data_IF_181985391683
#
_entry.id   IF_181985391683
#
_cell.length_a   1.000
_cell.length_b   1.000
_cell.length_c   1.000
_cell.angle_alpha   90.00
_cell.angle_beta   90.00
_cell.angle_gamma   90.00
#
_symmetry.space_group_name_H-M   'P 1'
#
loop_
_entity.id
_entity.type
_entity.pdbx_description
1 polymer ?
#
# COMPACT_ATOMS: atom_id res chain seq x y z
N UNK A 1 -3.56 -33.84 -0.04
CA UNK A 1 -3.56 -32.40 -0.09
C UNK A 1 -2.58 -31.86 1.23
N UNK A 2 -1.55 -31.19 0.66
CA UNK A 2 -0.65 -30.57 1.81
C UNK A 2 -1.28 -29.52 2.67
N UNK A 3 -1.93 -29.97 4.29
CA UNK A 3 -2.37 -28.91 4.65
C UNK A 3 -1.57 -27.15 4.71
N UNK A 4 -1.59 -26.50 4.48
CA UNK A 4 -1.24 -24.92 4.52
C UNK A 4 -1.67 -24.57 5.90
N UNK A 5 -0.03 -24.13 7.03
CA UNK A 5 -0.73 -23.61 7.74
C UNK A 5 -1.72 -22.33 7.67
N UNK A 6 -2.07 -22.07 9.65
CA UNK A 6 -3.23 -20.87 9.27
C UNK A 6 -2.39 -19.64 9.55
N UNK A 7 -3.09 -18.57 8.90
CA UNK A 7 -2.22 -17.13 9.08
C UNK A 7 -2.23 -16.66 10.90
N UNK A 8 -0.85 -16.26 10.68
CA UNK A 8 -0.33 -15.76 12.08
C UNK A 8 0.16 -14.19 12.04
N UNK A 9 0.27 -13.76 13.36
CA UNK A 9 1.10 -12.18 13.75
C UNK A 9 2.89 -12.48 12.60
N UNK A 10 3.06 -13.23 12.72
CA UNK A 10 4.40 -13.91 11.77
C UNK A 10 3.95 -13.62 10.69
N UNK A 11 3.38 -13.67 10.13
CA UNK A 11 3.06 -13.63 8.51
C UNK A 11 2.80 -12.14 8.23
N UNK A 12 2.76 -11.28 8.82
CA UNK A 12 1.89 -9.90 8.76
C UNK A 12 2.96 -9.20 9.29
N UNK A 13 2.99 -7.45 8.80
CA UNK A 13 3.49 -6.76 9.13
C UNK A 13 2.54 -5.76 9.96
N UNK A 14 3.18 -4.50 11.27
CA UNK A 14 2.38 -4.05 11.72
C UNK A 14 2.72 -2.63 11.73
N UNK A 15 1.79 -2.05 11.74
CA UNK A 15 2.60 -0.03 11.53
C UNK A 15 3.23 -0.02 13.32
N UNK A 16 4.50 0.10 12.69
CA UNK A 16 5.52 0.94 14.16
C UNK A 16 5.07 2.66 14.11
N UNK A 17 3.94 2.90 14.44
CA UNK A 17 3.70 4.60 14.69
C UNK A 17 2.99 3.89 16.70
N UNK A 18 3.10 5.02 16.92
CA UNK A 18 2.92 5.37 18.35
C UNK A 18 1.19 6.25 18.25
N UNK A 19 0.18 5.25 17.87
CA UNK A 19 -1.52 6.00 18.16
C UNK A 19 -1.92 5.41 19.41
N UNK A 20 -3.27 5.69 19.76
CA UNK A 20 -3.89 4.85 20.02
C UNK A 20 -4.87 3.72 20.32
N UNK A 21 -4.72 2.21 21.01
CA UNK A 21 -5.23 0.41 20.55
C UNK A 21 -6.26 0.81 20.08
N UNK A 22 -6.83 2.00 19.90
CA UNK A 22 -8.12 1.57 18.97
C UNK A 22 -8.25 1.40 17.62
N UNK A 23 -6.74 2.17 17.39
CA UNK A 23 -6.37 1.95 15.72
C UNK A 23 -5.68 0.91 15.90
N UNK A 24 -6.38 -0.70 15.21
CA UNK A 24 -5.81 -1.55 14.37
C UNK A 24 -5.46 -1.40 13.01
N UNK A 25 -4.14 -1.68 12.80
CA UNK A 25 -3.76 -1.69 11.28
C UNK A 25 -2.89 -3.12 11.13
N UNK A 26 -2.69 -3.88 9.75
CA UNK A 26 -1.88 -4.74 9.47
C UNK A 26 -1.70 -4.67 8.28
N UNK A 27 -0.63 -5.24 7.49
CA UNK A 27 0.05 -5.27 5.70
C UNK A 27 0.31 -6.51 6.01
N UNK A 28 -0.23 -7.06 5.25
CA UNK A 28 -0.20 -8.99 4.49
C UNK A 28 1.20 -8.80 4.01
N UNK A 29 1.75 -10.33 4.38
CA UNK A 29 2.99 -10.78 3.41
C UNK A 29 2.36 -11.65 2.51
N UNK A 30 2.90 -12.42 1.26
CA UNK A 30 2.81 -13.16 0.53
C UNK A 30 2.48 -14.34 1.37
N UNK A 31 2.67 -14.95 2.83
CA UNK A 31 3.18 -16.16 3.37
C UNK A 31 1.40 -15.82 3.95
N UNK A 32 1.02 -17.43 4.53
CA UNK A 32 0.43 -17.58 5.43
C UNK A 32 -1.09 -18.16 4.34
N UNK A 33 -0.80 -18.25 3.27
CA UNK A 33 -2.26 -18.58 2.47
C UNK A 33 -2.42 -20.27 2.01
N UNK A 34 -3.57 -20.13 0.75
CA UNK A 34 -3.48 -21.49 0.55
C UNK A 34 -2.73 -21.13 -1.32
N UNK A 35 -2.58 -20.10 -1.47
CA UNK A 35 -2.74 -19.91 -3.13
C UNK A 35 -1.19 -20.94 -3.61
N UNK A 36 -1.67 -21.67 -5.17
CA UNK A 36 -0.13 -22.36 -5.34
C UNK A 36 0.31 -21.41 -6.14
N UNK A 37 1.77 -21.93 -6.58
CA UNK A 37 2.39 -21.25 -7.29
C UNK A 37 1.88 -20.71 -8.83
N UNK A 38 1.85 -19.73 -9.61
CA UNK A 38 2.73 -18.29 -9.58
C UNK A 38 2.76 -17.63 -7.84
N UNK A 39 1.41 -17.89 -7.32
CA UNK A 39 0.82 -17.29 -6.05
C UNK A 39 1.17 -17.91 -4.82
N UNK A 40 2.40 -18.33 -4.91
CA UNK A 40 2.81 -19.23 -3.44
C UNK A 40 3.66 -18.27 -2.50
N UNK A 41 4.43 -18.83 -2.01
CA UNK A 41 5.23 -18.76 -1.12
C UNK A 41 6.79 -18.74 -1.64
N UNK A 42 7.88 -18.07 -1.37
CA UNK A 42 8.80 -18.25 -1.86
C UNK A 42 10.26 -18.32 -1.08
N UNK A 43 10.88 -19.05 -1.56
CA UNK A 43 11.76 -19.57 -0.50
C UNK A 43 13.45 -19.79 -1.20
N UNK A 44 13.93 -18.67 -1.07
CA UNK A 44 15.17 -18.30 -1.55
C UNK A 44 16.23 -19.89 -1.24
N UNK A 45 17.47 -19.87 -1.88
CA UNK A 45 18.02 -21.14 -2.21
C UNK A 45 19.27 -20.34 -1.02
N UNK A 46 19.93 -21.81 -0.70
CA UNK A 46 20.72 -21.19 0.61
C UNK A 46 22.28 -20.34 0.15
N UNK A 47 22.60 -20.67 -1.17
CA UNK A 47 23.70 -19.76 -1.96
C UNK A 47 23.26 -18.18 -1.83
N UNK A 48 22.15 -18.33 -1.98
CA UNK A 48 21.22 -16.67 -2.55
C UNK A 48 21.36 -16.00 -1.62
N UNK A 49 21.24 -16.42 0.17
CA UNK A 49 21.43 -15.82 1.17
C UNK A 49 22.81 -15.29 1.90
N UNK A 50 23.71 -15.69 0.50
CA UNK A 50 24.74 -15.32 0.94
C UNK A 50 25.36 -13.61 -0.29
N UNK A 51 24.49 -13.53 -1.21
CA UNK A 51 24.40 -12.52 -1.83
C UNK A 51 23.37 -11.85 -2.32
N UNK A 52 22.23 -11.41 -1.44
CA UNK A 52 21.39 -10.27 -0.97
C UNK A 52 20.63 -9.79 -2.14
N UNK A 53 21.01 -10.57 -3.67
CA UNK A 53 20.14 -11.09 -4.83
C UNK A 53 19.03 -12.46 -4.48
N UNK A 54 18.45 -12.35 -4.29
CA UNK A 54 17.55 -13.43 -3.52
C UNK A 54 16.70 -13.68 -5.35
N UNK A 55 17.42 -13.95 -6.05
CA UNK A 55 16.96 -14.04 -7.48
C UNK A 55 16.86 -16.07 -7.81
N UNK A 56 17.58 -16.54 -7.43
CA UNK A 56 17.66 -17.70 -7.29
C UNK A 56 16.77 -18.61 -6.20
N UNK A 57 15.93 -19.37 -6.26
CA UNK A 57 14.82 -20.09 -5.39
C UNK A 57 13.70 -20.72 -5.83
N UNK A 58 12.54 -20.99 -5.12
CA UNK A 58 11.52 -22.04 -5.35
C UNK A 58 10.10 -20.98 -5.49
N UNK A 59 8.92 -21.77 -6.18
CA UNK A 59 7.88 -21.09 -5.55
C UNK A 59 7.37 -22.01 -4.85
N UNK A 60 6.50 -22.09 -3.82
CA UNK A 60 6.16 -22.78 -2.70
C UNK A 60 4.48 -22.78 -2.61
N UNK A 61 3.61 -23.68 -2.61
CA UNK A 61 2.49 -23.77 -2.10
C UNK A 61 2.10 -22.67 -0.73
N UNK A 62 1.00 -22.22 -0.52
CA UNK A 62 0.70 -21.89 0.62
C UNK A 62 0.98 -20.14 0.62
N UNK A 63 0.73 -19.71 -0.51
CA UNK A 63 0.54 -18.20 -0.62
C UNK A 63 -0.27 -17.71 -0.39
N UNK A 64 -0.73 -16.48 0.23
CA UNK A 64 -2.13 -15.30 0.84
C UNK A 64 -1.81 -14.37 -0.55
N UNK A 65 -2.38 -14.83 -1.38
CA UNK A 65 -2.94 -13.97 -2.50
C UNK A 65 -4.50 -13.82 -2.45
N UNK A 66 -4.77 -12.46 -2.07
CA UNK A 66 -6.19 -11.59 -2.09
C UNK A 66 -7.02 -11.06 -3.26
N UNK A 67 -6.28 -11.23 -4.39
CA UNK A 67 -6.36 -10.14 -6.49
C UNK A 67 -7.07 -11.40 -6.89
N UNK A 68 -8.62 -11.02 -6.59
CA UNK A 68 -9.59 -11.79 -7.60
C UNK A 68 -9.54 -11.95 -9.28
N UNK A 69 -8.53 -10.55 -9.69
CA UNK A 69 -8.02 -10.41 -11.15
C UNK A 69 -6.53 -10.65 -11.25
N UNK A 70 -5.83 -11.35 -10.63
CA UNK A 70 -4.87 -12.18 -10.54
C UNK A 70 -4.49 -13.56 -11.55
N UNK A 71 -5.20 -13.87 -11.81
CA UNK A 71 -5.11 -15.03 -12.20
C UNK A 71 -5.36 -16.39 -11.55
N UNK A 72 -4.86 -16.15 -10.40
CA UNK A 72 -4.97 -17.26 -9.38
C UNK A 72 -6.36 -18.17 -9.33
N UNK A 73 -6.54 -19.31 -8.88
CA UNK A 73 -8.34 -19.65 -8.77
C UNK A 73 -8.93 -19.15 -7.57
N UNK A 74 -10.05 -18.88 -7.77
CA UNK A 74 -11.00 -17.72 -7.21
C UNK A 74 -11.00 -18.53 -5.19
N UNK A 75 -11.40 -20.01 -5.49
CA UNK A 75 -11.47 -20.43 -4.36
C UNK A 75 -10.83 -20.51 -3.28
N UNK A 76 -9.35 -20.58 -3.93
CA UNK A 76 -8.05 -19.79 -3.22
C UNK A 76 -8.15 -18.76 -2.96
N UNK A 77 -8.53 -17.64 -3.54
CA UNK A 77 -8.19 -16.54 -3.30
C UNK A 77 -9.57 -16.05 -1.72
N UNK A 78 -10.51 -16.59 -2.22
CA UNK A 78 -11.61 -16.27 -1.12
C UNK A 78 -11.28 -17.19 0.18
N UNK A 79 -10.49 -17.80 0.18
CA UNK A 79 -10.30 -18.71 1.36
C UNK A 79 -9.17 -17.62 1.79
N UNK A 80 -7.99 -17.45 1.25
CA UNK A 80 -7.23 -16.34 1.66
C UNK A 80 -7.79 -15.37 2.24
N UNK A 81 -8.77 -14.91 1.54
CA UNK A 81 -9.89 -13.02 1.81
C UNK A 81 -10.22 -13.97 2.90
N UNK A 82 -10.95 -15.30 3.55
CA UNK A 82 -11.58 -15.47 4.82
C UNK A 82 -10.37 -15.60 5.89
N UNK A 83 -9.18 -16.29 5.62
CA UNK A 83 -8.48 -16.19 6.51
C UNK A 83 -8.15 -14.73 6.89
N UNK A 84 -7.97 -13.75 6.14
CA UNK A 84 -7.32 -12.43 6.65
C UNK A 84 -8.37 -12.13 7.30
N UNK A 85 -9.65 -12.26 7.20
CA UNK A 85 -10.70 -11.40 7.71
C UNK A 85 -10.96 -12.24 9.25
N UNK A 86 -10.83 -13.82 8.86
CA UNK A 86 -11.06 -14.16 10.47
C UNK A 86 -9.97 -13.70 11.55
N UNK A 87 -8.64 -13.32 10.85
CA UNK A 87 -7.67 -13.12 11.99
C UNK A 87 -7.80 -11.30 12.46
N UNK A 88 -8.43 -10.37 10.91
CA UNK A 88 -8.88 -8.50 11.64
C UNK A 88 -9.86 -9.11 12.70
N UNK A 89 -10.68 -9.94 12.30
CA UNK A 89 -12.06 -10.16 12.97
C UNK A 89 -13.29 -9.01 12.55
N UNK A 90 -13.05 -8.15 11.61
CA UNK A 90 -13.83 -7.73 11.08
C UNK A 90 -14.29 -7.39 9.79
N UNK A 91 -15.18 -6.60 9.15
CA UNK A 91 -15.09 -6.78 7.43
C UNK A 91 -14.64 -5.57 6.80
N UNK A 92 -14.34 -6.12 5.33
CA UNK A 92 -13.20 -5.04 4.64
C UNK A 92 -14.09 -4.57 3.83
N UNK A 93 -13.75 -3.30 3.67
CA UNK A 93 -14.33 -2.47 2.29
C UNK A 93 -13.19 -2.50 1.30
N UNK A 94 -13.55 -3.39 0.45
CA UNK A 94 -12.65 -3.72 -0.44
C UNK A 94 -13.40 -2.92 -2.03
N UNK A 95 -12.28 -2.50 -2.69
CA UNK A 95 -12.09 -1.72 -3.67
C UNK A 95 -11.99 -1.79 -4.99
N UNK A 96 -12.53 -1.40 -6.45
CA UNK A 96 -11.99 -1.33 -7.84
C UNK A 96 -10.95 -0.49 -7.66
N UNK A 97 -9.96 -0.87 -7.34
CA UNK A 97 -8.29 0.32 -7.49
C UNK A 97 -8.53 0.82 -9.19
N UNK A 98 -8.64 1.55 -9.24
CA UNK A 98 -8.01 2.36 -10.91
C UNK A 98 -7.14 3.17 -11.19
N UNK A 99 -6.29 3.14 -9.76
CA UNK A 99 -5.28 4.10 -9.70
C UNK A 99 -5.65 5.85 -9.95
N UNK A 100 -6.32 5.83 -9.40
CA UNK A 100 -6.92 7.17 -9.53
C UNK A 100 -7.24 7.90 -8.18
N UNK A 101 -7.08 9.13 -7.90
CA UNK A 101 -7.44 10.12 -6.65
C UNK A 101 -8.73 10.13 -5.92
N UNK A 102 -9.58 8.72 -6.00
CA UNK A 102 -11.01 9.10 -5.65
C UNK A 102 -10.69 8.25 -3.89
N UNK A 103 -11.66 8.96 -3.11
CA UNK A 103 -11.89 8.45 -1.59
C UNK A 103 -13.50 8.64 -1.36
N UNK A 104 -13.69 7.37 -0.70
CA UNK A 104 -14.97 6.42 -0.68
C UNK A 104 -15.34 6.57 0.80
N UNK A 105 -16.26 6.61 1.33
CA UNK A 105 -16.80 6.21 2.57
C UNK A 105 -16.71 4.37 2.55
N UNK A 106 -16.22 3.90 4.18
CA UNK A 106 -15.77 2.56 3.72
C UNK A 106 -17.10 1.95 4.38
N UNK A 107 -17.88 2.31 4.55
CA UNK A 107 -19.17 1.43 5.11
C UNK A 107 -20.12 1.39 3.77
N UNK A 108 -20.22 2.24 2.84
CA UNK A 108 -20.58 2.45 1.81
C UNK A 108 -20.24 1.44 0.75
N UNK A 109 -18.87 1.66 0.70
CA UNK A 109 -18.18 0.74 0.30
C UNK A 109 -18.06 -0.89 0.56
N UNK A 110 -18.50 -1.15 1.65
CA UNK A 110 -18.42 -1.85 2.28
C UNK A 110 -19.83 -3.04 2.33
N UNK A 111 -21.00 -1.88 2.09
CA UNK A 111 -22.28 -2.72 1.68
C UNK A 111 -22.70 -2.62 0.18
N UNK A 112 -21.99 -2.39 -0.57
CA UNK A 112 -21.62 -2.50 -2.32
C UNK A 112 -21.28 -3.67 -2.71
N UNK A 113 -20.16 -4.02 -1.65
CA UNK A 113 -19.67 -5.05 -2.04
C UNK A 113 -20.42 -6.12 -1.47
N UNK A 114 -20.88 -6.38 -0.25
CA UNK A 114 -21.91 -7.26 0.12
C UNK A 114 -23.13 -7.22 -1.24
N UNK A 115 -23.29 -6.18 -1.54
CA UNK A 115 -24.32 -6.33 -2.75
C UNK A 115 -23.58 -7.23 -4.19
N UNK A 116 -22.66 -7.32 -4.15
CA UNK A 116 -21.63 -8.13 -5.27
C UNK A 116 -21.10 -6.87 -5.88
N UNK A 117 -20.70 -5.42 -5.87
CA UNK A 117 -20.06 -4.46 -6.54
C UNK A 117 -19.62 -3.97 -5.82
N UNK A 118 -18.08 -3.66 -6.57
CA UNK A 118 -16.97 -2.84 -6.05
C UNK A 118 -16.78 -1.62 -6.37
N UNK A 119 -17.13 -0.78 -5.90
CA UNK A 119 -16.55 0.83 -5.77
C UNK A 119 -15.00 1.19 -6.68
N UNK A 120 -15.71 2.27 -8.01
CA UNK A 120 -14.25 2.59 -8.30
C UNK A 120 -13.69 3.57 -7.35
N UNK A 121 -12.56 3.34 -6.68
CA UNK A 121 -11.97 4.05 -6.00
C UNK A 121 -10.53 3.40 -5.36
N UNK A 122 -10.12 4.53 -4.97
CA UNK A 122 -8.43 4.35 -4.42
C UNK A 122 -8.09 4.31 -2.84
N UNK A 123 -8.99 4.97 -2.45
CA UNK A 123 -8.68 4.85 -1.21
C UNK A 123 -10.10 5.16 -0.27
N UNK A 124 -10.08 4.23 1.07
CA UNK A 124 -11.19 4.66 1.62
C UNK A 124 -11.27 4.57 3.26
N UNK A 125 -11.92 5.62 3.70
CA UNK A 125 -12.31 6.57 5.28
C UNK A 125 -13.31 5.71 5.88
N UNK A 126 -12.96 6.08 7.36
CA UNK A 126 -14.06 5.86 8.46
C UNK A 126 -14.22 6.62 9.62
N UNK A 127 -14.86 6.92 10.12
CA UNK A 127 -15.05 7.55 11.75
C UNK A 127 -16.12 6.31 12.73
N UNK A 128 -16.55 5.39 11.79
CA UNK A 128 -17.62 4.07 12.20
C UNK A 128 -16.25 2.77 12.85
N UNK A 129 -16.45 2.48 13.93
CA UNK A 129 -15.80 1.17 14.55
C UNK A 129 -16.08 0.11 13.54
N UNK A 130 -15.55 -1.11 13.83
CA UNK A 130 -15.86 -2.17 13.06
C UNK A 130 -15.28 -2.68 11.39
N UNK A 131 -15.27 -1.30 10.93
CA UNK A 131 -14.99 -1.36 9.15
C UNK A 131 -13.59 -1.46 8.75
N UNK A 132 -12.81 -2.28 8.30
CA UNK A 132 -11.64 -2.01 7.51
C UNK A 132 -11.40 -1.38 6.42
N UNK A 133 -10.87 -0.24 6.37
CA UNK A 133 -10.24 0.62 5.25
C UNK A 133 -9.42 -0.21 4.83
N UNK A 134 -9.45 -1.14 3.39
CA UNK A 134 -8.43 -1.97 2.57
C UNK A 134 -8.00 -1.08 1.15
N UNK A 135 -6.75 -1.42 1.33
CA UNK A 135 -6.20 -1.58 -0.39
C UNK A 135 -5.26 -2.49 -0.37
N UNK A 136 -5.31 -3.01 -1.78
CA UNK A 136 -4.43 -3.93 -2.49
C UNK A 136 -3.51 -4.00 -3.00
N UNK A 137 -2.24 -4.43 -2.96
CA UNK A 137 -1.15 -4.01 -3.44
C UNK A 137 -0.06 -4.71 -4.39
N UNK A 138 0.79 -4.81 -4.95
CA UNK A 138 1.83 -5.15 -5.32
C UNK A 138 2.54 -4.10 -6.44
N UNK A 139 4.10 -3.97 -5.72
CA UNK A 139 4.57 -2.61 -6.08
C UNK A 139 4.11 -1.11 -5.67
N UNK A 140 2.73 -1.16 -6.04
CA UNK A 140 2.42 0.28 -5.42
C UNK A 140 1.75 0.56 -4.06
N UNK A 141 2.57 1.96 -3.47
CA UNK A 141 2.19 2.02 -1.89
C UNK A 141 0.95 2.10 -1.05
N UNK A 142 0.85 1.69 -0.06
CA UNK A 142 -0.58 1.45 0.37
C UNK A 142 -0.30 2.66 1.56
N UNK A 143 -0.39 3.65 2.22
CA UNK A 143 -0.54 4.72 2.90
C UNK A 143 -1.60 4.36 3.71
N UNK A 144 -1.47 4.34 5.13
CA UNK A 144 -2.71 4.26 6.16
C UNK A 144 -2.44 5.74 6.92
N UNK A 145 -3.76 5.76 7.16
CA UNK A 145 -3.61 6.99 7.54
C UNK A 145 -4.91 7.14 9.09
N UNK A 146 -4.30 8.06 10.28
CA UNK A 146 -5.41 8.03 11.62
C UNK A 146 -5.20 9.20 12.31
N UNK A 147 -5.96 9.81 12.83
CA UNK A 147 -5.69 10.88 13.76
C UNK A 147 -5.06 9.61 15.74
N UNK A 148 -4.29 10.68 16.29
CA UNK A 148 -3.89 9.49 17.11
C UNK A 148 -4.69 9.31 18.50
N UNK A 149 -6.12 9.99 18.50
CA UNK A 149 -6.99 9.35 19.39
C UNK A 149 -7.75 8.70 18.81
N UNK A 150 -7.77 8.02 17.81
CA UNK A 150 -8.49 7.23 17.29
C UNK A 150 -10.46 7.21 16.63
N UNK A 151 -10.30 8.43 16.35
CA UNK A 151 -11.37 8.77 15.64
C UNK A 151 -11.91 8.32 14.46
N UNK A 152 -11.26 8.91 13.77
CA UNK A 152 -11.41 8.06 12.16
C UNK A 152 -9.81 7.73 11.81
N UNK A 153 -9.93 6.90 10.72
CA UNK A 153 -8.96 6.23 10.02
C UNK A 153 -9.35 5.87 8.13
N UNK A 154 -7.81 5.57 7.40
CA UNK A 154 -8.15 5.59 6.27
C UNK A 154 -7.38 5.15 5.62
N UNK A 155 -7.29 3.96 4.47
CA UNK A 155 -5.83 3.36 3.63
C UNK A 155 -6.33 4.34 2.42
N UNK A 156 -5.00 4.27 1.55
CA UNK A 156 -4.79 4.79 0.19
C UNK A 156 -4.02 3.98 -0.52
N UNK A 157 -4.72 3.61 -1.64
CA UNK A 157 -3.42 2.62 -2.90
C UNK A 157 -3.26 4.16 -3.66
N UNK A 158 -1.58 4.16 -3.24
CA UNK A 158 -0.55 4.97 -3.78
C UNK A 158 0.24 4.73 -4.88
N UNK A 159 -0.49 4.06 -6.00
CA UNK A 159 0.27 4.15 -7.12
C UNK A 159 0.79 5.51 -7.62
N UNK A 160 2.03 5.52 -8.28
CA UNK A 160 2.52 7.17 -8.73
C UNK A 160 1.26 7.94 -10.18
N UNK A 161 0.23 6.77 -10.30
CA UNK A 161 -0.40 8.44 -10.96
C UNK A 161 -1.42 8.73 -9.81
N UNK A 162 -1.97 7.99 -8.53
CA UNK A 162 -2.60 8.22 -7.57
C UNK A 162 -2.14 9.29 -6.69
N UNK A 163 -0.75 8.99 -6.87
CA UNK A 163 -0.40 9.79 -5.41
C UNK A 163 0.28 11.43 -6.32
N UNK A 164 0.72 11.53 -7.43
CA UNK A 164 0.83 12.38 -8.05
C UNK A 164 -0.89 13.39 -8.36
N UNK A 165 -1.64 12.68 -8.71
CA UNK A 165 -2.88 13.09 -8.61
C UNK A 165 -3.35 13.75 -7.05
N UNK A 166 -2.88 13.54 -5.84
CA UNK A 166 -3.21 13.67 -4.88
C UNK A 166 -4.12 12.73 -3.86
N UNK A 167 -3.99 11.48 -4.20
CA UNK A 167 -4.69 10.79 -3.22
C UNK A 167 -4.56 10.55 -1.98
N UNK A 168 -3.36 10.79 -1.41
CA UNK A 168 -3.16 10.72 -0.24
C UNK A 168 -3.50 12.00 0.85
N UNK A 169 -3.23 13.11 0.08
CA UNK A 169 -3.69 14.43 0.62
C UNK A 169 -5.42 14.29 0.70
N UNK A 170 -5.91 13.82 -0.47
CA UNK A 170 -7.26 13.69 -0.36
C UNK A 170 -8.16 12.94 0.82
N UNK A 171 -7.29 11.56 0.83
CA UNK A 171 -7.12 10.68 2.23
C UNK A 171 -7.38 11.61 3.40
N UNK A 172 -6.23 12.06 3.65
CA UNK A 172 -5.83 12.85 5.23
C UNK A 172 -6.48 14.00 5.00
N UNK A 173 -7.37 14.58 4.46
CA UNK A 173 -7.86 15.66 4.43
C UNK A 173 -9.36 15.25 5.20
N UNK A 174 -10.00 14.10 4.60
CA UNK A 174 -11.25 13.18 4.97
C UNK A 174 -10.87 13.00 5.85
N UNK A 175 -9.56 11.99 6.41
CA UNK A 175 -9.41 11.71 7.93
C UNK A 175 -9.62 12.36 8.82
N UNK A 176 -8.96 14.10 8.48
CA UNK A 176 -8.61 14.83 9.38
C UNK A 176 -10.55 15.49 9.71
N UNK A 177 -11.04 15.24 8.83
CA UNK A 177 -12.35 16.09 8.74
C UNK A 177 -13.14 15.36 9.64
N UNK A 178 -13.68 13.52 9.47
CA UNK A 178 -14.15 12.80 9.90
C UNK A 178 -13.59 12.90 11.47
N UNK A 179 -12.02 13.33 12.01
CA UNK A 179 -11.79 13.08 13.00
C UNK A 179 -12.19 14.67 13.91
N UNK A 180 -12.56 15.69 13.10
CA UNK A 180 -12.42 16.82 13.67
C UNK A 180 -11.02 17.76 13.96
N UNK A 181 -10.32 17.64 13.30
CA UNK A 181 -8.46 17.69 14.17
C UNK A 181 -7.58 18.21 12.66
N UNK A 182 -7.19 18.36 13.31
CA UNK A 182 -6.09 19.69 11.79
C UNK A 182 -4.88 18.23 11.26
N UNK A 183 -4.88 18.24 9.70
CA UNK A 183 -3.79 17.21 9.05
C UNK A 183 -2.54 17.38 9.82
N UNK A 184 -2.15 18.01 10.48
CA UNK A 184 -1.07 17.69 11.25
C UNK A 184 -1.13 17.00 12.82
N UNK A 185 -2.17 16.62 12.90
CA UNK A 185 -2.48 15.83 14.59
C UNK A 185 -2.71 14.42 13.61
N UNK A 186 -2.18 14.27 12.59
CA UNK A 186 -2.34 12.98 11.78
C UNK A 186 -1.19 12.03 11.49
N UNK A 187 -1.39 10.61 12.18
CA UNK A 187 -0.22 9.91 11.65
C UNK A 187 -0.18 8.75 10.19
N UNK A 188 0.60 8.88 9.51
CA UNK A 188 0.87 8.16 8.43
C UNK A 188 1.63 6.87 8.50
N UNK A 189 1.49 5.77 7.97
CA UNK A 189 2.21 4.59 7.60
C UNK A 189 2.57 4.50 6.25
N UNK A 190 3.80 4.19 6.09
CA UNK A 190 4.12 3.87 4.55
C UNK A 190 4.45 2.67 4.24
N UNK A 191 3.29 1.76 3.95
CA UNK A 191 3.76 0.11 3.77
C UNK A 191 4.92 -0.15 2.46
N UNK A 192 4.46 -1.10 2.41
CA UNK A 192 6.13 -1.81 1.66
C UNK A 192 5.46 -1.46 0.24
N UNK A 193 6.33 -1.02 -0.64
CA UNK A 193 6.02 -0.81 -1.94
C UNK A 193 7.30 -0.95 -3.11
N UNK A 194 7.56 -1.05 -3.98
CA UNK A 194 8.49 -0.73 -4.72
C UNK A 194 9.64 0.51 -4.60
N UNK A 195 10.69 -0.49 -3.84
CA UNK A 195 11.65 0.91 -3.61
C UNK A 195 12.81 1.51 -4.83
N UNK A 196 13.84 2.27 -4.60
CA UNK A 196 14.00 3.64 -5.34
C UNK A 196 15.25 3.00 -6.31
N UNK A 197 15.78 1.60 -5.78
CA UNK A 197 16.62 1.38 -6.44
C UNK A 197 16.06 0.05 -7.43
N UNK A 198 14.62 -0.24 -7.50
CA UNK A 198 13.92 -1.08 -8.65
C UNK A 198 12.74 -0.33 -9.60
N UNK A 199 12.46 0.92 -9.52
CA UNK A 199 11.53 1.81 -9.84
C UNK A 199 11.55 2.82 -10.84
N UNK A 200 12.22 1.73 -12.17
CA UNK A 200 12.42 2.57 -13.31
C UNK A 200 11.10 3.15 -14.09
N UNK A 201 10.97 4.52 -14.14
CA UNK A 201 10.20 5.15 -14.86
C UNK A 201 10.60 5.77 -15.57
N UNK A 202 9.74 6.51 -17.06
CA UNK A 202 10.42 7.37 -18.18
C UNK A 202 9.97 8.85 -17.38
N UNK A 203 9.95 9.64 -18.50
CA UNK A 203 9.93 11.27 -18.20
C UNK A 203 8.57 11.75 -17.85
N UNK A 204 7.32 10.93 -18.47
CA UNK A 204 6.00 11.31 -18.35
C UNK A 204 5.47 11.35 -16.73
N UNK A 205 6.30 10.58 -16.18
CA UNK A 205 6.10 10.41 -14.42
C UNK A 205 6.49 11.05 -13.91
N UNK A 206 8.15 11.79 -13.82
CA UNK A 206 8.74 12.44 -13.12
C UNK A 206 7.82 13.65 -13.55
N UNK A 207 7.74 13.93 -14.58
CA UNK A 207 6.57 15.37 -15.56
C UNK A 207 5.03 15.56 -14.30
N UNK A 208 4.87 14.32 -14.47
CA UNK A 208 3.62 14.18 -13.53
C UNK A 208 3.52 15.18 -12.14
N UNK A 209 5.03 14.40 -11.31
CA UNK A 209 4.86 15.09 -10.22
C UNK A 209 5.85 16.37 -10.14
N UNK A 210 6.42 16.92 -11.33
CA UNK A 210 7.07 18.67 -11.17
C UNK A 210 5.79 19.35 -11.61
N UNK A 211 4.86 18.86 -12.35
CA UNK A 211 3.53 19.45 -13.04
C UNK A 211 2.63 20.56 -11.58
N UNK A 212 2.79 19.18 -10.47
CA UNK A 212 2.30 19.60 -9.58
C UNK A 212 2.78 21.06 -8.65
N UNK A 213 4.39 20.52 -8.63
CA UNK A 213 5.11 21.52 -7.87
C UNK A 213 5.07 23.52 -8.64
N UNK A 214 4.23 23.45 -9.86
CA UNK A 214 3.89 24.36 -10.18
C UNK A 214 2.79 24.79 -9.88
N UNK A 215 1.89 24.44 -9.08
CA UNK A 215 0.65 24.89 -8.68
C UNK A 215 0.73 24.90 -7.38
N UNK A 216 1.80 24.93 -6.46
CA UNK A 216 2.19 25.25 -5.27
C UNK A 216 2.49 27.24 -5.36
N UNK A 217 2.26 27.84 -4.31
CA UNK A 217 2.23 29.15 -4.46
C UNK A 217 3.58 29.26 -3.63
N UNK A 218 4.38 30.81 -3.87
CA UNK A 218 4.80 31.74 -2.83
C UNK A 218 6.51 30.73 -2.64
N UNK A 219 7.05 31.05 -1.94
CA UNK A 219 8.46 31.03 -1.46
C UNK A 219 8.86 29.39 -1.28
N UNK A 220 8.28 28.47 -0.77
CA UNK A 220 7.89 27.07 -0.72
C UNK A 220 8.51 26.22 -2.28
N UNK A 221 7.89 26.79 -2.96
CA UNK A 221 7.71 26.40 -4.44
C UNK A 221 9.21 25.37 -4.90
N UNK A 222 10.36 26.66 -5.05
CA UNK A 222 11.42 26.61 -5.10
C UNK A 222 12.85 25.11 -4.73
N UNK A 223 12.21 25.70 -3.00
CA UNK A 223 12.10 23.88 -2.03
C UNK A 223 11.70 22.46 -2.36
N UNK A 224 10.05 22.75 -3.02
CA UNK A 224 9.91 21.74 -2.82
C UNK A 224 9.94 20.92 -4.19
N UNK A 225 10.35 21.96 -5.18
CA UNK A 225 10.62 21.39 -6.87
C UNK A 225 12.17 20.87 -6.94
N UNK A 226 13.34 20.97 -5.39
CA UNK A 226 14.45 20.38 -5.82
C UNK A 226 14.23 18.96 -5.13
N UNK A 227 13.32 19.47 -4.19
CA UNK A 227 13.23 17.77 -3.35
C UNK A 227 12.90 16.92 -3.81
N UNK A 228 11.58 17.41 -4.94
CA UNK A 228 10.83 16.58 -5.91
C UNK A 228 11.15 16.15 -6.87
N UNK A 229 12.76 16.95 -7.93
CA UNK A 229 13.28 16.53 -8.52
C UNK A 229 14.56 15.25 -8.04
N UNK A 230 14.60 15.84 -6.88
CA UNK A 230 15.82 14.57 -6.15
C UNK A 230 15.37 13.35 -6.11
N UNK A 231 13.95 13.02 -6.24
CA UNK A 231 13.31 11.84 -5.87
C UNK A 231 13.42 11.08 -6.94
N UNK A 232 13.83 11.52 -7.54
CA UNK A 232 14.01 10.85 -9.53
C UNK A 232 15.74 10.73 -9.45
N UNK A 233 16.38 9.67 -9.86
CA UNK A 233 17.43 9.30 -10.22
C UNK A 233 17.74 8.94 -11.69
N UNK A 234 18.43 10.30 -12.50
CA UNK A 234 18.55 9.42 -14.31
C UNK A 234 19.12 8.54 -14.24
N UNK A 235 19.07 7.48 -15.23
CA UNK A 235 20.04 6.39 -15.42
C UNK A 235 20.93 6.78 -16.59
N UNK A 236 22.34 7.02 -16.16
CA UNK A 236 23.27 6.86 -17.00
C UNK A 236 23.47 6.38 -18.47
N UNK A 237 22.98 5.25 -18.22
CA UNK A 237 22.80 3.89 -19.57
C UNK A 237 21.46 4.30 -20.27
N UNK A 238 20.62 4.77 -19.63
CA UNK A 238 19.06 4.92 -19.94
C UNK A 238 18.39 6.07 -19.82
N UNK A 239 19.19 6.84 -21.20
CA UNK A 239 18.73 8.33 -21.46
C UNK A 239 17.19 8.48 -21.10
N UNK A 240 16.20 9.55 -20.25
CA UNK A 240 15.15 9.73 -20.08
C UNK A 240 14.39 8.81 -19.38
N UNK A 241 15.24 7.91 -18.87
CA UNK A 241 14.60 6.93 -17.70
C UNK A 241 15.15 7.60 -15.93
N UNK A 242 14.15 7.34 -15.05
CA UNK A 242 14.75 7.41 -14.03
C UNK A 242 14.28 6.39 -12.78
N UNK A 243 15.06 6.14 -11.87
CA UNK A 243 14.64 5.45 -10.83
C UNK A 243 14.22 6.13 -9.60
N UNK A 244 12.88 6.16 -9.19
CA UNK A 244 12.20 7.49 -9.05
C UNK A 244 11.82 6.30 -7.36
N UNK A 245 11.52 7.59 -6.25
CA UNK A 245 11.11 6.94 -5.08
C UNK A 245 9.81 7.25 -4.43
N UNK A 246 9.23 6.53 -4.31
CA UNK A 246 7.52 6.56 -3.99
C UNK A 246 7.52 6.88 -3.17
N UNK A 247 8.36 6.88 -2.01
CA UNK A 247 8.25 6.96 -0.38
C UNK A 247 8.59 8.29 -0.43
N UNK A 248 9.93 9.05 -0.97
CA UNK A 248 10.32 9.89 -0.56
C UNK A 248 9.13 11.48 -1.02
N UNK A 249 8.69 10.86 -2.20
CA UNK A 249 7.57 11.12 -2.76
C UNK A 249 6.53 11.60 -1.71
N UNK A 250 5.72 10.43 -1.40
CA UNK A 250 4.99 10.45 -0.78
C UNK A 250 4.82 11.59 1.08
N UNK A 251 6.55 11.69 1.59
CA UNK A 251 6.71 12.24 2.37
C UNK A 251 6.59 13.87 2.15
N UNK A 252 6.74 14.14 0.85
CA UNK A 252 6.78 15.50 0.56
C UNK A 252 5.38 15.85 0.60
N UNK A 253 4.29 15.02 -0.40
CA UNK A 253 2.96 15.27 -0.26
C UNK A 253 2.45 15.27 0.99
N UNK A 254 2.83 14.40 2.30
CA UNK A 254 2.24 14.63 3.44
C UNK A 254 2.62 15.96 4.35
N UNK A 255 3.86 16.43 3.88
CA UNK A 255 4.20 17.71 4.31
C UNK A 255 3.42 18.84 4.20
N UNK A 256 3.74 18.51 2.76
CA UNK A 256 2.82 19.54 1.95
C UNK A 256 1.46 20.05 2.63
N UNK A 257 0.84 19.19 3.09
CA UNK A 257 -0.58 19.52 3.95
C UNK A 257 -0.24 19.10 5.42
N UNK A 258 0.58 19.42 6.02
CA UNK A 258 0.91 19.82 7.44
C UNK A 258 1.41 18.22 8.17
N UNK A 259 1.09 17.37 7.68
CA UNK A 259 1.40 15.80 8.18
C UNK A 259 2.78 15.13 8.40
N UNK A 260 3.08 15.37 9.33
CA UNK A 260 4.53 14.89 9.50
C UNK A 260 4.99 14.14 10.87
N UNK A 261 4.20 13.16 11.00
CA UNK A 261 4.25 11.82 11.74
C UNK A 261 3.88 11.11 11.15
N UNK A 262 5.24 10.79 9.93
CA UNK A 262 5.19 9.40 9.00
C UNK A 262 6.33 8.49 9.91
N UNK A 263 5.74 7.51 10.02
CA UNK A 263 6.14 6.05 9.94
C UNK A 263 6.09 4.97 8.95
N UNK A 264 7.07 3.60 8.87
CA UNK A 264 7.13 3.06 7.79
C UNK A 264 7.64 3.31 6.71
N UNK A 265 7.96 2.76 5.80
CA UNK A 265 8.79 2.87 4.61
C UNK A 265 10.18 1.86 4.97
N UNK A 266 10.78 2.13 3.86
CA UNK A 266 12.44 1.21 3.98
C UNK A 266 12.40 0.02 3.32
N UNK A 267 10.91 -0.46 3.24
CA UNK A 267 10.45 -1.34 2.59
C UNK A 267 10.54 -1.76 1.00
N UNK A 268 11.21 -2.94 0.11
CA UNK A 268 11.38 -2.95 -1.38
C UNK A 268 10.42 -4.30 -1.55
N UNK A 269 9.31 -4.49 -1.81
CA UNK A 269 8.66 -5.53 -2.39
C UNK A 269 8.98 -6.57 -4.11
N UNK A 270 9.75 -5.55 -4.66
CA UNK A 270 10.65 -5.86 -5.70
C UNK A 270 12.07 -6.61 -5.72
N UNK A 271 12.69 -6.59 -4.08
CA UNK A 271 13.73 -6.90 -3.71
C UNK A 271 13.80 -8.12 -2.71
N UNK A 272 12.78 -8.09 -2.32
CA UNK A 272 12.22 -8.96 -1.29
C UNK A 272 11.05 -9.49 -1.31
N UNK A 273 11.58 -10.81 -2.07
CA UNK A 273 10.56 -11.58 -3.11
C UNK A 273 10.44 -12.86 -2.21
N UNK A 274 10.53 -13.12 -0.63
CA UNK A 274 10.61 -14.08 0.37
C UNK A 274 8.96 -13.59 0.98
N UNK A 275 8.74 -12.03 1.26
CA UNK A 275 7.83 -11.50 1.69
C UNK A 275 6.83 -11.02 0.83
N UNK A 276 7.20 -10.76 -0.35
CA UNK A 276 6.34 -9.75 -1.04
C UNK A 276 5.90 -10.55 -2.47
N UNK A 277 4.91 -10.43 -2.89
CA UNK A 277 4.39 -9.82 -4.50
C UNK A 277 5.05 -8.78 -5.06
N UNK A 278 5.59 -8.55 -6.54
CA UNK A 278 5.68 -7.52 -7.01
C UNK A 278 5.34 -7.72 -8.40
N UNK A 279 4.74 -6.75 -8.98
CA UNK A 279 4.41 -6.58 -10.32
C UNK A 279 5.44 -6.52 -11.70
N UNK A 280 5.86 -5.80 -10.64
CA UNK A 280 7.78 -5.20 -12.10
C UNK A 280 8.23 -6.27 -12.22
N UNK A 281 8.53 -7.20 -10.83
CA UNK A 281 9.15 -8.60 -10.89
C UNK A 281 8.66 -9.65 -12.33
N UNK A 282 7.37 -9.85 -11.66
CA UNK A 282 6.27 -11.01 -11.93
C UNK A 282 4.96 -9.97 -12.55
N UNK A 283 5.05 -10.38 -14.03
CA UNK A 283 3.61 -9.51 -14.73
C UNK A 283 2.29 -10.54 -13.89
N UNK A 284 2.44 -11.85 -13.57
CA UNK A 284 1.51 -12.72 -13.39
C UNK A 284 1.55 -13.30 -11.92
N UNK A 285 1.65 -12.46 -10.72
CA UNK A 285 1.79 -13.17 -9.52
C UNK A 285 0.72 -12.09 -8.30
N UNK A 286 0.46 -12.26 -7.00
CA UNK A 286 -0.36 -12.27 -6.03
C UNK A 286 -0.45 -10.85 -6.18
N UNK A 287 -1.28 -10.39 -4.82
CA UNK A 287 -1.29 -9.01 -4.16
C UNK A 287 -1.23 -9.29 -3.15
N UNK A 288 -0.93 -8.45 -2.18
CA UNK A 288 -0.95 -8.05 -0.20
C UNK A 288 -2.47 -7.39 -0.17
N UNK A 289 -2.65 -7.22 1.03
CA UNK A 289 -3.17 -5.53 1.12
C UNK A 289 -2.79 -5.33 2.10
N UNK A 290 -3.42 -3.91 2.71
CA UNK A 290 -3.01 -2.81 4.20
C UNK A 290 -4.65 -3.04 5.03
N UNK A 291 -4.74 -2.82 5.49
CA UNK A 291 -5.79 -2.83 6.37
C UNK A 291 -5.81 -2.15 7.45
N UNK A 292 -6.85 -0.94 7.73
CA UNK A 292 -6.72 -0.08 9.01
C UNK A 292 -8.16 0.07 9.41
N UNK A 293 -8.67 -0.11 11.24
CA UNK A 293 -9.73 0.37 11.89
C UNK A 293 -9.87 0.34 12.61
N UNK A 294 -10.82 1.03 13.18
CA UNK A 294 -11.39 1.24 14.50
C UNK A 294 -11.49 0.31 15.11
N UNK A 295 -11.34 -0.25 16.54
CA UNK A 295 -11.75 -1.46 17.53
C UNK A 295 -13.04 -0.58 18.28
N UNK A 296 -13.70 -1.35 18.59
CA UNK A 296 -14.88 -0.76 19.11
C UNK A 296 -14.76 -0.11 20.33
#
# INVERSE_FOLDING_TARGET
MTTCPELTSADLLHPEWHVTPRVRAIVTTRNGGVSLPPFGRWQADEASLAHAAHEDGVELPCGLNLGRSSGDDLEHVEANRARLLAYAGVPAAWLKQIHGPVVVDAAVALEAARAGTLLEADASVTNQPGIACTVMVADCMPVLLCDGAGRAVGAAHAGWRGLAAGVIEKTAQRVATLAGCAASELHAYLGPAIGPKAFEVGEDVRTAFMDHVETIDGVQRDAVRVSTAAAFVPRSEAPGKYLADLERLARLRLAEIGVTHISGGGLCTFTDRERFYSYRRERVTGRMAALIWLAP
#
